data_IF_092287912305
#
_entry.id   IF_092287912305
#
_cell.length_a   1.000
_cell.length_b   1.000
_cell.length_c   1.000
_cell.angle_alpha   90.00
_cell.angle_beta   90.00
_cell.angle_gamma   90.00
#
_symmetry.space_group_name_H-M   'P 1'
#
loop_
_entity.id
_entity.type
_entity.pdbx_description
1 polymer ?
#
# COMPACT_ATOMS: atom_id res chain seq x y z
N UNK A 1 25.57 -9.49 -9.38
CA UNK A 1 24.77 -10.91 -9.16
C UNK A 1 23.18 -10.43 -10.43
N UNK A 2 22.39 -11.75 -10.33
CA UNK A 2 21.07 -10.87 -11.19
C UNK A 2 20.17 -10.55 -10.00
N UNK A 3 19.68 -8.82 -10.65
CA UNK A 3 18.71 -8.56 -9.53
C UNK A 3 17.28 -9.14 -9.22
N UNK A 4 17.21 -10.55 -9.87
CA UNK A 4 16.09 -11.17 -9.09
C UNK A 4 15.89 -11.62 -7.77
N UNK A 5 14.85 -10.66 -7.17
CA UNK A 5 14.43 -11.18 -5.69
C UNK A 5 13.83 -12.41 -5.27
N UNK A 6 12.81 -12.79 -5.95
CA UNK A 6 12.13 -14.59 -5.55
C UNK A 6 11.33 -14.75 -6.66
N UNK A 7 10.72 -16.02 -6.86
CA UNK A 7 9.77 -16.18 -7.94
C UNK A 7 8.75 -16.86 -7.18
N UNK A 8 7.55 -15.63 -7.52
CA UNK A 8 6.18 -16.20 -6.90
C UNK A 8 5.19 -17.43 -7.67
N UNK A 9 5.08 -17.80 -7.35
CA UNK A 9 4.17 -19.26 -7.98
C UNK A 9 2.67 -19.63 -7.52
N UNK A 10 1.91 -19.40 -7.79
CA UNK A 10 0.76 -19.96 -7.25
C UNK A 10 -0.20 -20.83 -8.16
N UNK A 11 -1.24 -21.71 -7.18
CA UNK A 11 -2.06 -22.91 -7.91
C UNK A 11 -3.10 -22.69 -7.43
N UNK A 12 -4.36 -23.31 -8.71
CA UNK A 12 -5.52 -23.53 -8.28
C UNK A 12 -6.38 -25.10 -9.13
N UNK A 13 -7.37 -24.79 -9.23
CA UNK A 13 -8.07 -25.81 -9.87
C UNK A 13 -8.19 -25.15 -11.36
N UNK A 14 -8.39 -24.48 -11.31
CA UNK A 14 -8.16 -23.72 -12.88
C UNK A 14 -6.94 -22.77 -12.88
N UNK A 15 -7.42 -21.94 -14.20
CA UNK A 15 -6.71 -20.93 -14.13
C UNK A 15 -6.73 -19.51 -13.76
N UNK A 16 -7.86 -19.23 -13.33
CA UNK A 16 -8.57 -17.95 -12.90
C UNK A 16 -8.39 -18.18 -11.27
N UNK A 17 -8.95 -19.33 -10.81
CA UNK A 17 -8.88 -19.15 -9.54
C UNK A 17 -6.73 -19.02 -9.04
N UNK A 18 -6.01 -20.24 -10.03
CA UNK A 18 -4.52 -19.45 -9.88
C UNK A 18 -4.06 -17.72 -9.94
N UNK A 19 -4.79 -17.15 -11.05
CA UNK A 19 -4.99 -16.07 -11.11
C UNK A 19 -4.90 -15.16 -10.33
N UNK A 20 -6.32 -15.46 -9.83
CA UNK A 20 -6.86 -14.68 -8.52
C UNK A 20 -6.22 -14.56 -7.54
N UNK A 21 -5.74 -15.96 -7.12
CA UNK A 21 -4.63 -15.86 -6.05
C UNK A 21 -2.70 -15.61 -6.10
N UNK A 22 -2.36 -15.28 -7.57
CA UNK A 22 -1.68 -14.67 -7.97
C UNK A 22 -1.53 -13.34 -7.51
N UNK A 23 -2.89 -11.98 -7.72
CA UNK A 23 -3.02 -10.97 -7.75
C UNK A 23 -3.26 -10.70 -6.05
N UNK A 24 -4.00 -12.01 -5.18
CA UNK A 24 -3.96 -11.82 -4.11
C UNK A 24 -2.65 -11.88 -3.31
N UNK A 25 -1.88 -12.67 -3.71
CA UNK A 25 -0.42 -12.51 -3.23
C UNK A 25 0.74 -11.54 -3.52
N UNK A 26 0.75 -11.01 -4.49
CA UNK A 26 1.03 -9.80 -4.98
C UNK A 26 0.93 -8.71 -4.14
N UNK A 27 -0.42 -8.66 -4.21
CA UNK A 27 -0.95 -7.43 -3.18
C UNK A 27 -0.36 -7.54 -1.55
N UNK A 28 -0.48 -8.62 -0.99
CA UNK A 28 0.34 -9.41 -0.13
C UNK A 28 1.76 -8.82 0.43
N UNK A 29 2.54 -8.98 -1.06
CA UNK A 29 3.94 -8.81 -0.91
C UNK A 29 4.38 -7.40 -0.19
N UNK A 30 5.35 -7.65 0.38
CA UNK A 30 5.90 -6.01 1.06
C UNK A 30 7.43 -6.25 1.39
N UNK A 31 8.34 -5.28 0.25
CA UNK A 31 9.16 -5.39 0.29
C UNK A 31 9.70 -3.97 0.50
N UNK A 32 10.41 -3.49 1.51
CA UNK A 32 11.01 -2.25 1.48
C UNK A 32 12.44 -2.04 1.06
N UNK A 33 12.55 -0.55 0.55
CA UNK A 33 14.43 -0.45 0.71
C UNK A 33 14.87 -0.28 -0.68
N UNK A 34 14.14 -1.20 -1.76
CA UNK A 34 14.41 -1.52 -3.25
C UNK A 34 13.45 -1.00 -3.91
N UNK A 35 13.31 -0.76 -5.00
CA UNK A 35 11.98 -0.56 -6.13
C UNK A 35 12.07 -2.13 -6.71
N UNK A 36 10.85 -2.24 -6.69
CA UNK A 36 10.56 -3.55 -6.87
C UNK A 36 9.10 -3.56 -8.62
N UNK A 37 9.07 -4.53 -8.98
CA UNK A 37 8.16 -4.44 -10.48
C UNK A 37 6.88 -5.29 -9.36
N UNK A 38 6.62 -5.43 -8.68
CA UNK A 38 5.89 -6.06 -8.06
C UNK A 38 3.86 -5.02 -8.79
N UNK A 39 3.88 -3.65 -8.95
CA UNK A 39 2.88 -3.17 -9.07
C UNK A 39 2.43 -3.27 -10.57
N UNK A 40 3.55 -3.89 -11.75
CA UNK A 40 3.38 -3.92 -13.02
C UNK A 40 3.44 -5.40 -12.96
N UNK A 41 3.78 -6.17 -12.28
CA UNK A 41 3.27 -7.50 -12.56
C UNK A 41 1.87 -8.02 -12.11
N UNK A 42 1.01 -7.56 -10.95
CA UNK A 42 -0.36 -6.97 -10.43
C UNK A 42 -1.25 -6.80 -11.54
N UNK A 43 -0.41 -5.47 -12.58
CA UNK A 43 -1.21 -5.04 -13.63
C UNK A 43 -1.68 -5.89 -14.48
N UNK A 44 -0.27 -6.85 -14.73
CA UNK A 44 -0.23 -7.74 -16.15
C UNK A 44 -1.07 -8.62 -15.45
N UNK A 45 -1.07 -9.27 -14.37
CA UNK A 45 -2.03 -10.05 -14.41
C UNK A 45 -3.19 -9.96 -14.20
N UNK A 46 -3.65 -9.27 -13.96
CA UNK A 46 -4.96 -8.38 -13.93
C UNK A 46 -5.41 -7.78 -15.08
N UNK A 47 -4.82 -7.83 -16.53
CA UNK A 47 -5.26 -7.19 -17.92
C UNK A 47 -5.79 -8.25 -18.24
N UNK A 48 -7.01 -7.98 -18.59
CA UNK A 48 -8.16 -8.31 -19.99
C UNK A 48 -7.11 -9.41 -20.29
N UNK A 49 -6.39 -9.08 -21.61
CA UNK A 49 -5.75 -10.26 -22.66
C UNK A 49 -5.31 -11.20 -21.68
N UNK A 50 -4.38 -10.83 -20.61
CA UNK A 50 -3.96 -11.77 -19.63
C UNK A 50 -4.53 -13.22 -19.17
N UNK A 51 -5.99 -12.40 -18.83
CA UNK A 51 -7.40 -13.03 -18.47
C UNK A 51 -8.02 -14.13 -19.55
N UNK A 52 -7.94 -13.57 -20.32
CA UNK A 52 -8.19 -14.53 -21.74
C UNK A 52 -7.28 -15.45 -22.23
N UNK A 53 -6.06 -15.34 -22.05
CA UNK A 53 -4.93 -15.52 -22.51
C UNK A 53 -4.17 -15.50 -23.84
N UNK A 54 -5.62 -14.25 -24.55
CA UNK A 54 -4.75 -13.63 -25.77
C UNK A 54 -3.62 -12.68 -25.73
N UNK A 55 -2.27 -13.54 -25.39
CA UNK A 55 -1.27 -13.33 -25.73
C UNK A 55 -0.17 -13.56 -26.16
N UNK A 56 0.86 -12.59 -26.85
CA UNK A 56 1.97 -13.05 -27.67
C UNK A 56 3.04 -12.59 -27.04
N UNK A 57 3.82 -13.04 -27.58
CA UNK A 57 5.63 -12.97 -27.38
C UNK A 57 5.74 -11.12 -27.49
N UNK A 58 5.23 -11.10 -28.03
CA UNK A 58 4.98 -9.01 -28.44
C UNK A 58 4.19 -8.25 -27.30
N UNK A 59 3.56 -9.02 -26.46
CA UNK A 59 2.39 -8.19 -25.65
C UNK A 59 2.79 -7.24 -25.04
N UNK A 60 3.75 -7.45 -24.24
CA UNK A 60 4.21 -6.05 -23.21
C UNK A 60 4.76 -5.14 -24.02
N UNK A 61 5.34 -5.52 -25.37
CA UNK A 61 5.82 -4.18 -26.17
C UNK A 61 4.56 -3.52 -26.94
N UNK A 62 3.52 -4.20 -27.09
CA UNK A 62 2.72 -3.88 -27.53
C UNK A 62 1.59 -3.34 -26.56
N UNK A 63 1.34 -3.47 -25.35
CA UNK A 63 0.70 -2.75 -24.75
C UNK A 63 1.28 -1.89 -23.53
N UNK A 64 2.71 -1.68 -23.44
CA UNK A 64 3.49 -1.06 -23.01
C UNK A 64 4.50 -0.56 -23.67
N UNK A 65 4.40 0.40 -24.64
CA UNK A 65 5.48 0.36 -25.64
C UNK A 65 6.36 1.68 -25.17
N UNK A 66 5.80 2.82 -24.27
CA UNK A 66 6.46 3.46 -23.55
C UNK A 66 6.65 3.11 -21.81
N UNK A 67 6.62 2.17 -21.60
CA UNK A 67 6.71 1.53 -20.24
C UNK A 67 5.80 1.05 -19.40
N UNK A 68 5.85 1.03 -18.19
CA UNK A 68 4.31 0.77 -17.44
C UNK A 68 5.04 2.29 -16.42
N UNK A 69 3.66 3.56 -16.34
CA UNK A 69 3.49 3.88 -15.82
C UNK A 69 2.48 3.87 -14.50
N UNK A 70 2.71 3.60 -14.10
CA UNK A 70 0.75 3.59 -12.81
C UNK A 70 0.26 3.87 -12.98
N UNK A 71 -1.18 3.96 -12.81
CA UNK A 71 -2.44 4.74 -13.42
C UNK A 71 -2.44 5.77 -12.18
N UNK A 72 -1.95 5.39 -11.43
CA UNK A 72 -2.07 6.40 -10.37
C UNK A 72 -3.56 6.71 -9.41
N UNK A 73 -4.47 6.25 -10.08
CA UNK A 73 -5.99 6.41 -9.74
C UNK A 73 -6.59 7.55 -10.41
N UNK A 74 -8.27 7.46 -10.62
CA UNK A 74 -8.63 8.15 -11.52
C UNK A 74 -8.41 10.06 -10.43
N UNK A 75 -8.46 11.11 -10.97
CA UNK A 75 -8.53 12.63 -10.12
C UNK A 75 -9.56 11.80 -9.04
N UNK A 76 -10.76 11.83 -9.35
CA UNK A 76 -11.81 11.22 -7.91
C UNK A 76 -10.78 10.30 -6.99
N UNK A 77 -10.59 8.89 -6.97
CA UNK A 77 -9.87 8.13 -6.52
C UNK A 77 -8.73 9.00 -5.73
N UNK A 78 -7.90 10.14 -6.37
CA UNK A 78 -7.22 11.18 -5.79
C UNK A 78 -7.53 11.86 -4.68
N UNK A 79 -8.92 11.93 -5.43
CA UNK A 79 -9.25 12.76 -4.08
C UNK A 79 -10.17 12.68 -3.34
N UNK A 80 -11.04 11.78 -3.16
CA UNK A 80 -11.21 10.39 -2.13
C UNK A 80 -10.12 10.16 -0.95
N UNK A 81 -8.42 9.70 -2.08
CA UNK A 81 -7.61 9.19 -0.75
C UNK A 81 -7.24 10.12 0.19
N UNK A 82 -7.04 11.66 -0.31
CA UNK A 82 -6.64 13.31 -0.03
C UNK A 82 -7.42 13.45 1.10
N UNK A 83 -8.71 13.62 0.94
CA UNK A 83 -10.12 13.66 2.24
C UNK A 83 -9.63 12.36 3.11
N UNK A 84 -9.86 11.00 2.83
CA UNK A 84 -9.39 10.21 3.72
C UNK A 84 -8.30 9.88 4.92
N UNK A 85 -6.93 10.61 4.24
CA UNK A 85 -5.77 10.84 4.59
C UNK A 85 -6.00 12.22 5.38
N UNK A 86 -6.73 13.19 4.96
CA UNK A 86 -6.46 14.36 6.08
C UNK A 86 -7.48 14.68 7.05
N UNK A 87 -8.57 13.36 7.19
CA UNK A 87 -9.99 12.99 7.76
C UNK A 87 -8.43 11.86 9.40
N UNK A 88 -8.26 11.05 8.82
CA UNK A 88 -7.25 10.43 9.35
C UNK A 88 -6.18 11.10 10.23
N UNK A 89 -5.23 12.28 9.65
CA UNK A 89 -4.39 12.89 10.57
C UNK A 89 -5.17 13.85 11.06
N UNK A 90 -6.17 14.50 11.07
CA UNK A 90 -6.81 15.12 12.07
C UNK A 90 -7.57 14.57 13.28
N UNK A 91 -8.18 13.09 12.92
CA UNK A 91 -8.29 12.18 14.27
C UNK A 91 -7.36 12.35 15.42
N UNK A 92 -5.82 11.68 14.45
CA UNK A 92 -4.65 11.34 15.07
C UNK A 92 -4.07 12.75 15.95
N UNK A 93 -4.52 14.05 15.16
CA UNK A 93 -3.77 14.90 16.05
C UNK A 93 -4.50 15.19 17.06
N UNK A 94 -6.46 14.90 17.13
CA UNK A 94 -7.03 15.12 18.73
C UNK A 94 -6.55 14.10 19.41
N UNK A 95 -6.48 12.80 19.02
CA UNK A 95 -6.41 11.68 20.10
C UNK A 95 -4.97 12.56 20.36
N UNK A 96 -3.66 12.40 20.04
CA UNK A 96 -2.45 13.09 20.15
C UNK A 96 -2.83 14.42 21.40
N UNK A 97 -3.72 14.84 21.38
CA UNK A 97 -3.86 16.52 22.19
C UNK A 97 -4.69 15.43 23.46
N UNK A 98 -5.40 15.01 23.15
CA UNK A 98 -6.09 14.23 24.65
C UNK A 98 -5.20 13.70 25.55
N UNK A 99 -4.14 12.89 24.80
CA UNK A 99 -3.24 12.28 25.52
C UNK A 99 -2.48 13.33 26.22
N UNK A 100 -1.81 14.21 25.42
CA UNK A 100 -1.21 15.25 25.99
C UNK A 100 -1.94 16.44 27.04
N UNK A 101 -2.82 16.87 26.78
CA UNK A 101 -3.97 17.12 28.21
C UNK A 101 -3.67 16.04 29.26
N UNK A 102 -4.56 15.15 29.54
CA UNK A 102 -4.63 13.86 30.61
C UNK A 102 -3.48 13.92 31.31
N UNK A 103 -2.45 14.01 30.63
CA UNK A 103 -0.79 14.01 31.08
C UNK A 103 -0.27 15.65 32.12
N UNK A 104 -1.05 16.50 31.48
CA UNK A 104 -0.81 17.57 31.94
C UNK A 104 -1.83 18.54 33.37
N UNK A 105 -2.75 17.36 33.56
CA UNK A 105 -3.50 16.64 34.78
C UNK A 105 -3.47 15.59 35.83
N UNK A 106 -2.65 15.50 35.44
CA UNK A 106 -2.05 14.54 35.83
C UNK A 106 -1.56 14.67 37.60
N UNK A 107 -2.12 13.64 38.32
CA UNK A 107 -2.07 13.84 40.13
C UNK A 107 -0.71 13.73 40.24
N UNK A 108 0.18 13.14 39.65
CA UNK A 108 1.61 13.09 40.18
C UNK A 108 2.81 14.70 39.20
N UNK A 109 1.94 15.00 38.38
CA UNK A 109 2.56 16.21 38.41
C UNK A 109 2.31 17.25 39.26
N UNK A 110 1.09 17.49 39.41
CA UNK A 110 0.44 18.61 40.65
C UNK A 110 1.24 18.37 41.73
N UNK A 111 1.45 16.82 42.27
CA UNK A 111 2.50 16.92 43.49
C UNK A 111 3.48 17.18 43.65
N UNK A 112 4.24 17.35 42.37
CA UNK A 112 5.79 18.00 42.46
C UNK A 112 5.88 19.27 42.44
N UNK A 113 4.46 20.25 42.44
CA UNK A 113 4.34 21.95 42.27
C UNK A 113 4.65 22.11 43.97
N UNK A 114 3.93 21.30 44.48
CA UNK A 114 3.63 22.10 45.94
C UNK A 114 4.36 21.34 47.36
N UNK A 115 5.87 20.89 46.34
CA UNK A 115 6.83 20.30 47.11
C UNK A 115 8.19 21.17 47.21
N UNK A 116 8.26 22.54 46.61
CA UNK A 116 9.58 23.54 46.84
C UNK A 116 9.01 24.64 47.33
N UNK A 117 9.10 24.55 48.68
CA UNK A 117 9.14 25.54 49.48
C UNK A 117 9.24 25.30 51.13
N UNK A 118 10.60 25.46 50.97
CA UNK A 118 12.14 25.26 52.57
C UNK A 118 13.16 25.73 51.91
#
# INVERSE_FOLDING_TARGET
YDPMIAKLITWGADREQARQRMMDALDSFDIRGVTTNIVFLNALVSHPAFASGAISTGFIGEEYPEGFSGDGGSAEQQELFAVIAGYLRAEARLRATHVHASDADSPWKMLKRTGSGN
#
